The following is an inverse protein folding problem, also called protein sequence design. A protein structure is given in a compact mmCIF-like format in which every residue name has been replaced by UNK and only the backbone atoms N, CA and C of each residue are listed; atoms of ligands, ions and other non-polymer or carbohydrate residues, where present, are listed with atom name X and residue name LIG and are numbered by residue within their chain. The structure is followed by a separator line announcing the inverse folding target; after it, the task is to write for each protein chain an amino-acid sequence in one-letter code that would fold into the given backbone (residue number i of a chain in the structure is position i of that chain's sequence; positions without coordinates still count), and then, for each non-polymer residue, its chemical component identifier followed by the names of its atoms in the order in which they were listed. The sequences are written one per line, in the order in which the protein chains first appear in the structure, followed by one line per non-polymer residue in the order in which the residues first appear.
data_IF_208620896471
#
_entry.id   IF_208620896471
#
_cell.length_a   1.000
_cell.length_b   1.000
_cell.length_c   1.000
_cell.angle_alpha   90.00
_cell.angle_beta   90.00
_cell.angle_gamma   90.00
#
_symmetry.space_group_name_H-M   'P 1'
#
loop_
_entity.id
_entity.type
_entity.pdbx_description
1 polymer ?
#
# COMPACT_ATOMS: atom_id res chain seq x y z
N UNK A 1 7.38 9.81 10.25
CA UNK A 1 6.87 10.92 9.57
C UNK A 1 7.05 10.95 8.28
N UNK A 2 6.52 11.24 7.15
CA UNK A 2 7.21 10.81 5.91
C UNK A 2 7.69 12.04 4.99
N UNK A 3 9.01 11.92 4.81
CA UNK A 3 9.82 12.28 3.76
C UNK A 3 9.96 11.73 2.26
N UNK A 4 8.93 10.65 2.18
CA UNK A 4 8.44 10.52 0.97
C UNK A 4 7.94 11.37 -0.37
N UNK A 5 7.44 12.52 0.11
CA UNK A 5 6.40 13.31 -0.84
C UNK A 5 7.44 14.30 -2.10
N UNK A 6 8.71 14.21 -1.57
CA UNK A 6 9.40 15.56 -2.22
C UNK A 6 9.86 15.07 -3.41
N UNK A 7 10.30 14.01 -4.27
CA UNK A 7 10.76 13.07 -4.82
C UNK A 7 10.07 13.27 -5.94
N UNK A 8 8.65 12.81 -6.16
CA UNK A 8 7.72 12.72 -7.07
C UNK A 8 7.20 13.96 -7.20
N UNK A 9 7.17 14.68 -6.62
CA UNK A 9 6.45 16.29 -7.08
C UNK A 9 7.60 17.03 -7.79
N UNK A 10 9.00 16.58 -7.52
CA UNK A 10 10.08 17.49 -8.47
C UNK A 10 10.02 16.30 -9.64
N UNK A 11 9.92 15.43 -9.65
CA UNK A 11 9.66 14.12 -11.40
C UNK A 11 8.75 14.91 -12.04
N UNK A 12 7.73 15.05 -11.47
CA UNK A 12 6.13 15.35 -12.15
C UNK A 12 6.08 17.18 -13.09
N UNK A 13 6.95 17.74 -12.18
CA UNK A 13 7.60 18.86 -12.50
C UNK A 13 8.11 18.95 -13.65
N UNK A 14 9.37 17.93 -13.82
CA UNK A 14 10.20 18.24 -14.63
C UNK A 14 9.58 17.54 -16.10
N UNK A 15 8.58 16.51 -15.52
CA UNK A 15 8.02 16.02 -17.10
C UNK A 15 7.16 16.98 -17.89
N UNK A 16 6.33 17.34 -16.96
CA UNK A 16 5.53 18.96 -17.17
C UNK A 16 6.42 19.77 -17.97
N UNK A 17 7.47 20.12 -17.26
CA UNK A 17 9.09 20.89 -18.36
C UNK A 17 9.09 20.15 -19.33
N UNK A 18 9.59 19.02 -19.71
CA UNK A 18 9.84 19.13 -20.60
C UNK A 18 8.62 18.80 -22.00
N UNK A 19 7.38 18.73 -21.52
CA UNK A 19 6.26 18.64 -22.12
C UNK A 19 5.80 20.14 -22.24
N UNK A 20 6.15 21.01 -21.52
CA UNK A 20 6.01 22.66 -22.46
C UNK A 20 7.37 22.89 -23.56
N UNK A 21 8.41 22.35 -23.51
CA UNK A 21 9.51 22.76 -24.37
C UNK A 21 9.28 21.81 -25.78
N UNK A 22 7.82 21.51 -25.93
CA UNK A 22 7.69 20.58 -27.32
C UNK A 22 8.93 19.65 -28.07
N UNK A 23 9.79 19.05 -26.96
CA UNK A 23 10.46 17.85 -27.41
C UNK A 23 10.25 16.48 -27.57
N UNK A 24 9.07 16.56 -27.39
CA UNK A 24 8.39 14.85 -27.94
C UNK A 24 8.50 14.59 -29.57
N UNK A 25 8.61 15.60 -29.99
CA UNK A 25 8.65 15.73 -31.76
C UNK A 25 10.22 15.03 -31.81
N UNK A 26 11.03 15.18 -30.89
CA UNK A 26 12.42 15.64 -31.45
C UNK A 26 13.38 14.71 -31.05
N UNK A 27 12.66 13.98 -29.63
CA UNK A 27 13.49 12.73 -29.22
C UNK A 27 12.70 11.58 -28.48
N UNK A 28 11.47 11.33 -29.45
CA UNK A 28 10.53 9.94 -28.93
C UNK A 28 11.24 8.57 -27.95
N UNK A 29 12.49 8.44 -28.25
CA UNK A 29 13.12 7.34 -27.40
C UNK A 29 13.73 7.60 -26.28
N UNK A 30 13.80 9.39 -25.82
CA UNK A 30 14.30 9.23 -24.77
C UNK A 30 13.47 9.54 -23.87
N UNK A 31 12.15 10.14 -24.28
CA UNK A 31 10.81 10.12 -24.02
C UNK A 31 9.71 8.56 -23.32
N UNK A 32 10.22 7.50 -24.17
CA UNK A 32 10.06 6.86 -23.87
C UNK A 32 10.89 6.07 -22.43
N UNK A 33 11.91 6.03 -22.72
CA UNK A 33 12.57 5.75 -21.80
C UNK A 33 12.58 6.10 -20.57
N UNK A 34 12.22 7.28 -20.42
CA UNK A 34 12.30 7.90 -18.71
C UNK A 34 10.64 7.84 -18.91
N UNK A 35 9.40 7.20 -19.31
CA UNK A 35 8.55 7.56 -18.96
C UNK A 35 8.32 5.66 -18.72
N UNK A 36 9.38 4.78 -19.47
CA UNK A 36 9.45 3.38 -18.44
C UNK A 36 10.29 3.82 -17.12
N UNK A 37 11.16 4.37 -17.40
CA UNK A 37 11.76 4.22 -15.51
C UNK A 37 11.15 4.94 -14.51
N UNK A 38 9.83 5.82 -15.03
CA UNK A 38 9.05 6.49 -13.99
C UNK A 38 7.91 5.53 -13.64
N UNK A 39 7.68 4.33 -14.83
CA UNK A 39 6.95 3.55 -14.33
C UNK A 39 7.10 2.21 -13.57
N UNK A 40 8.68 2.31 -13.73
CA UNK A 40 9.00 1.30 -12.72
C UNK A 40 8.96 1.93 -11.34
N UNK A 41 8.68 1.25 -10.34
CA UNK A 41 8.43 2.06 -9.21
C UNK A 41 10.35 2.12 -8.36
N UNK A 42 10.84 3.43 -8.78
CA UNK A 42 12.38 3.48 -8.09
C UNK A 42 12.38 3.71 -6.83
N UNK A 43 11.07 3.93 -6.30
CA UNK A 43 10.93 3.85 -4.75
C UNK A 43 10.91 2.44 -4.35
N UNK A 44 11.86 1.84 -3.90
CA UNK A 44 12.08 0.96 -3.03
C UNK A 44 11.31 0.87 -1.52
N UNK A 45 11.10 1.40 -0.96
CA UNK A 45 10.09 2.41 -0.17
C UNK A 45 8.33 1.55 -0.50
N UNK A 46 7.98 1.32 -1.85
CA UNK A 46 6.81 0.92 -1.88
C UNK A 46 7.16 -0.98 -2.02
N UNK A 47 7.83 -1.12 -2.21
CA UNK A 47 8.13 -2.98 -2.36
C UNK A 47 8.40 -3.37 -1.36
N UNK A 48 9.33 -2.34 0.10
CA UNK A 48 9.57 -2.67 1.55
C UNK A 48 8.49 -2.59 1.82
N UNK A 49 7.60 -1.73 2.12
CA UNK A 49 6.14 -1.73 2.67
C UNK A 49 5.60 -2.69 2.53
N UNK A 50 5.15 -3.02 1.05
CA UNK A 50 4.38 -4.30 0.76
C UNK A 50 5.22 -5.76 1.28
N UNK A 51 6.04 -5.63 1.08
CA UNK A 51 7.06 -6.83 1.42
C UNK A 51 6.90 -7.15 3.80
N UNK A 52 6.51 -5.66 4.25
CA UNK A 52 6.68 -5.52 5.68
C UNK A 52 5.19 -5.81 6.27
N UNK A 53 4.51 -5.69 5.02
CA UNK A 53 2.63 -5.90 4.83
C UNK A 53 2.50 -7.37 4.79
N UNK A 54 3.28 -8.08 3.95
CA UNK A 54 3.08 -9.55 3.70
C UNK A 54 3.82 -10.36 4.89
N UNK A 55 5.12 -9.67 5.10
CA UNK A 55 5.52 -10.87 6.61
C UNK A 55 5.27 -10.77 7.24
N UNK A 56 4.11 -9.59 7.96
CA UNK A 56 2.75 -9.32 9.12
C UNK A 56 1.41 -10.39 8.64
N UNK A 57 1.48 -10.12 7.20
CA UNK A 57 0.14 -11.39 7.61
C UNK A 57 0.36 -12.70 6.90
N UNK A 58 1.85 -13.16 6.48
CA UNK A 58 2.82 -14.42 6.74
C UNK A 58 2.91 -14.45 8.15
N UNK A 59 2.21 -14.87 9.15
CA UNK A 59 2.48 -15.08 10.25
C UNK A 59 3.30 -16.77 10.31
N UNK A 60 4.55 -16.91 10.79
CA UNK A 60 5.10 -18.05 10.48
C UNK A 60 4.39 -19.40 11.63
N UNK A 61 3.32 -18.85 12.32
CA UNK A 61 2.97 -20.32 12.85
C UNK A 61 1.40 -20.67 12.03
N UNK A 62 1.30 -19.97 11.17
CA UNK A 62 0.02 -20.37 10.79
C UNK A 62 0.40 -21.45 9.25
N UNK A 63 -0.29 -22.50 9.38
CA UNK A 63 -0.23 -23.80 8.56
C UNK A 63 -0.49 -23.55 7.06
N UNK A 64 0.60 -23.84 6.44
CA UNK A 64 0.29 -23.53 4.63
C UNK A 64 -0.73 -22.62 4.41
N UNK A 65 -0.74 -21.46 4.43
CA UNK A 65 -1.54 -20.55 3.43
C UNK A 65 -0.93 -20.62 2.00
N UNK A 66 -2.15 -20.91 0.75
CA UNK A 66 -1.83 -21.13 -0.27
C UNK A 66 -1.51 -19.83 -1.20
N UNK A 67 -0.67 -20.09 -2.03
CA UNK A 67 -0.26 -18.58 -2.56
C UNK A 67 -1.22 -17.64 -3.45
N UNK A 68 -2.49 -18.04 -3.51
CA UNK A 68 -3.47 -17.76 -4.11
C UNK A 68 -4.48 -16.83 -3.02
N UNK A 69 -4.75 -17.58 -2.08
CA UNK A 69 -4.94 -16.90 -0.80
C UNK A 69 -4.05 -16.05 -0.03
N UNK A 70 -2.64 -16.20 -0.30
CA UNK A 70 -2.14 -15.32 0.16
C UNK A 70 -2.27 -13.97 -0.87
N UNK A 71 -1.91 -13.82 -1.93
CA UNK A 71 -1.95 -12.73 -2.76
C UNK A 71 -2.95 -12.38 -2.81
N UNK A 72 -4.56 -12.93 -2.90
CA UNK A 72 -5.84 -12.10 -2.53
C UNK A 72 -5.89 -11.37 -1.21
N UNK A 73 -5.22 -11.89 0.06
CA UNK A 73 -5.21 -11.34 1.31
C UNK A 73 -4.10 -9.93 1.35
N UNK A 74 -3.15 -9.95 0.77
CA UNK A 74 -1.90 -8.95 0.72
C UNK A 74 -2.52 -7.84 -0.28
N UNK A 75 -3.32 -7.84 -1.62
CA UNK A 75 -4.03 -7.35 -1.63
C UNK A 75 -4.96 -6.03 -1.02
N UNK A 76 -5.88 -6.88 -0.44
CA UNK A 76 -7.05 -6.26 0.58
C UNK A 76 -6.30 -5.93 1.53
N UNK A 77 -4.97 -5.95 2.32
CA UNK A 77 -4.17 -5.49 3.38
C UNK A 77 -3.71 -4.62 2.61
N UNK A 78 -3.16 -4.25 1.45
CA UNK A 78 -2.27 -3.16 1.08
C UNK A 78 -3.43 -2.21 0.54
N UNK A 79 -4.18 -2.41 0.21
CA UNK A 79 -5.34 -1.38 -0.49
C UNK A 79 -6.30 -1.27 0.42
N UNK A 80 -6.20 -1.69 1.74
CA UNK A 80 -7.26 -1.00 3.05
C UNK A 80 -7.17 0.45 2.75
N UNK A 81 -8.08 1.12 2.14
CA UNK A 81 -8.58 2.45 2.40
C UNK A 81 -9.14 3.27 3.93
N UNK A 82 -9.52 2.19 4.30
CA UNK A 82 -10.93 2.54 5.72
C UNK A 82 -9.76 1.88 7.32
N UNK A 83 -9.74 3.04 7.99
CA UNK A 83 -9.23 2.94 9.36
C UNK A 83 -10.63 1.86 10.34
N UNK A 84 -10.37 0.56 10.47
CA UNK A 84 -11.38 -0.35 10.79
C UNK A 84 -11.29 0.08 12.50
N UNK A 85 -12.12 0.48 12.86
CA UNK A 85 -12.19 1.34 14.84
C UNK A 85 -12.11 -0.29 15.27
N UNK A 86 -11.58 -1.26 15.90
CA UNK A 86 -11.45 -1.96 15.83
C UNK A 86 -12.67 -2.30 17.72
N UNK A 87 -12.21 -1.12 18.40
CA UNK A 87 -13.58 -0.68 19.46
C UNK A 87 -14.80 -1.09 19.00
N UNK A 88 -15.57 -0.21 18.28
CA UNK A 88 -16.46 -0.38 17.42
C UNK A 88 -17.14 -2.00 17.21
N UNK A 89 -16.19 -2.47 16.24
CA UNK A 89 -16.42 -3.92 15.72
C UNK A 89 -16.52 -4.58 17.24
N UNK A 90 -15.65 -4.28 17.88
CA UNK A 90 -15.73 -5.40 19.32
C UNK A 90 -16.76 -4.81 19.80
N UNK A 91 -17.75 -3.91 20.24
CA UNK A 91 -18.94 -3.43 20.79
C UNK A 91 -20.05 -4.11 20.06
N UNK A 92 -19.98 -3.94 18.79
CA UNK A 92 -20.99 -4.51 18.18
C UNK A 92 -21.26 -6.12 18.14
N UNK A 93 -20.24 -6.77 18.17
CA UNK A 93 -19.88 -8.12 18.05
C UNK A 93 -20.71 -8.60 19.62
N UNK A 94 -20.03 -8.02 20.83
CA UNK A 94 -20.27 -8.23 22.36
C UNK A 94 -21.96 -7.84 22.24
N UNK A 95 -22.63 -7.03 21.29
CA UNK A 95 -24.05 -6.71 21.48
C UNK A 95 -24.88 -7.70 20.93
N UNK A 96 -24.50 -8.46 19.66
CA UNK A 96 -24.98 -9.51 19.17
C UNK A 96 -24.59 -10.86 19.51
N UNK A 97 -23.73 -10.94 20.65
CA UNK A 97 -23.61 -11.50 21.34
C UNK A 97 -24.80 -12.29 22.07
N UNK A 98 -25.03 -13.85 22.32
CA UNK A 98 -26.26 -14.58 22.96
C UNK A 98 -25.75 -14.60 24.77
N UNK A 99 -24.09 -14.30 24.66
CA UNK A 99 -23.52 -14.71 26.33
C UNK A 99 -22.83 -13.00 26.40
N UNK A 100 -23.81 -12.04 26.56
CA UNK A 100 -23.69 -10.61 27.20
C UNK A 100 -22.13 -10.68 28.19
N UNK A 101 -21.03 -9.66 28.03
CA UNK A 101 -20.62 -9.43 29.34
C UNK A 101 -19.10 -10.26 29.64
N UNK A 102 -18.46 -10.90 28.48
CA UNK A 102 -16.97 -11.58 28.46
C UNK A 102 -16.01 -10.76 28.14
N UNK A 103 -16.24 -9.41 28.79
CA UNK A 103 -15.55 -8.48 28.60
C UNK A 103 -14.05 -8.49 29.81
N UNK A 104 -13.03 -8.80 29.77
CA UNK A 104 -12.22 -8.86 30.59
C UNK A 104 -11.51 -7.00 30.73
N UNK A 105 -11.70 -6.81 31.65
CA UNK A 105 -11.03 -4.89 31.66
C UNK A 105 -9.82 -5.07 32.74
N UNK A 106 -8.74 -5.07 32.09
CA UNK A 106 -7.22 -5.29 32.81
C UNK A 106 -7.34 -3.49 32.72
N UNK A 107 -7.23 -3.62 33.79
CA UNK A 107 -6.54 -1.97 34.85
C UNK A 107 -5.54 -1.88 34.51
#
# INVERSE_FOLDING_TARGET
MCSSTNIDEHFEAHLTLYLEKDLIGSFDNIYLLYKIFLSIPMSSASSERSFSSLRRLKTFTRNTIGQERLSSLAILHIEKTFEINFDTIIDQFDADSTERGRRLQLS
#
